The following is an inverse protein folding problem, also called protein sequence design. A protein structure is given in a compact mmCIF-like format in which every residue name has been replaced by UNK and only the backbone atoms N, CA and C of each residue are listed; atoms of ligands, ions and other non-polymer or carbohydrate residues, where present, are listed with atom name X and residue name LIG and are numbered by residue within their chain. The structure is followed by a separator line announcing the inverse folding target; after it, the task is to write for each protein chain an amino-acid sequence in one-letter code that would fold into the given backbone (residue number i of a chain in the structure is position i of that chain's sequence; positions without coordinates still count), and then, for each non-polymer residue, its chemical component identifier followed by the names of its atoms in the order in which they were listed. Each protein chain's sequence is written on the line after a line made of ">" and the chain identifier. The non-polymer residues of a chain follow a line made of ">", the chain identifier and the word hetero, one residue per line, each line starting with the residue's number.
data_IF_456280234619
#
_entry.id   IF_456280234619
#
_cell.length_a   1.000
_cell.length_b   1.000
_cell.length_c   1.000
_cell.angle_alpha   90.00
_cell.angle_beta   90.00
_cell.angle_gamma   90.00
#
_symmetry.space_group_name_H-M   'P 1'
#
loop_
_entity.id
_entity.type
_entity.pdbx_description
1 polymer ?
#
# COMPACT_ATOMS: atom_id res chain seq x y z
N UNK A 1 7.67 -14.95 22.52
CA UNK A 1 8.31 -16.08 20.90
C UNK A 1 7.55 -14.46 20.07
N UNK A 2 9.12 -14.16 19.50
CA UNK A 2 8.80 -13.13 18.38
C UNK A 2 8.30 -14.31 16.78
N UNK A 3 7.39 -13.60 16.18
CA UNK A 3 6.73 -14.43 15.01
C UNK A 3 7.92 -14.53 13.84
N UNK A 4 8.64 -15.09 13.30
CA UNK A 4 9.21 -15.45 12.33
C UNK A 4 8.81 -14.89 11.07
N UNK A 5 9.72 -14.26 10.16
CA UNK A 5 9.37 -13.11 9.02
C UNK A 5 8.48 -14.27 8.00
N UNK A 6 9.11 -15.71 7.85
CA UNK A 6 8.27 -16.69 7.46
C UNK A 6 7.02 -16.83 7.79
N UNK A 7 6.27 -16.88 9.03
CA UNK A 7 5.15 -17.22 9.33
C UNK A 7 4.59 -15.61 9.35
N UNK A 8 5.30 -14.49 9.08
CA UNK A 8 4.45 -13.07 8.79
C UNK A 8 3.98 -13.18 7.68
N UNK A 9 4.75 -14.07 6.60
CA UNK A 9 4.08 -13.73 5.21
C UNK A 9 3.50 -14.97 4.97
N UNK A 10 3.32 -16.04 5.37
CA UNK A 10 2.47 -17.05 5.38
C UNK A 10 1.02 -16.81 5.86
N UNK A 11 0.97 -15.64 7.27
CA UNK A 11 -0.19 -15.29 7.91
C UNK A 11 -1.03 -13.96 6.88
N UNK A 12 -0.14 -13.14 6.11
CA UNK A 12 -0.36 -12.40 5.34
C UNK A 12 -1.03 -12.93 3.84
N UNK A 13 -0.96 -14.01 3.28
CA UNK A 13 -1.38 -14.79 2.32
C UNK A 13 -2.85 -15.26 2.59
N UNK A 14 -2.43 -16.24 3.76
CA UNK A 14 -4.09 -16.70 4.08
C UNK A 14 -5.36 -15.52 4.54
N UNK A 15 -4.43 -14.40 5.15
CA UNK A 15 -6.15 -12.91 5.30
C UNK A 15 -5.98 -13.02 3.49
N UNK A 16 -5.83 -12.47 3.09
CA UNK A 16 -6.14 -12.65 1.30
C UNK A 16 -6.74 -13.66 0.97
N UNK A 17 -7.09 -14.75 1.26
CA UNK A 17 -7.39 -16.27 0.96
C UNK A 17 -8.81 -15.94 1.80
N UNK A 18 -9.23 -15.83 2.90
CA UNK A 18 -10.18 -15.37 3.38
C UNK A 18 -10.85 -14.20 2.88
N UNK A 19 -10.28 -13.16 2.28
CA UNK A 19 -11.08 -12.14 1.58
C UNK A 19 -11.61 -10.88 3.40
N UNK A 20 -11.90 -9.82 2.73
CA UNK A 20 -12.73 -8.84 3.67
C UNK A 20 -11.31 -8.76 4.68
N UNK A 21 -10.13 -8.07 4.16
CA UNK A 21 -9.12 -7.88 5.27
C UNK A 21 -9.46 -6.06 5.09
N UNK A 22 -9.51 -5.50 6.18
CA UNK A 22 -9.12 -4.18 6.82
C UNK A 22 -7.65 -4.24 6.64
N UNK A 23 -6.85 -3.28 6.36
CA UNK A 23 -5.32 -3.22 6.11
C UNK A 23 -4.96 -1.80 6.49
N UNK A 24 -5.11 -1.56 8.18
CA UNK A 24 -4.74 -0.03 8.16
C UNK A 24 -2.93 0.58 7.92
N UNK A 25 -2.77 1.84 7.74
CA UNK A 25 -1.61 2.33 7.11
C UNK A 25 -0.95 2.75 8.47
N UNK A 26 -0.18 2.14 9.18
CA UNK A 26 0.57 3.31 10.56
C UNK A 26 1.70 3.80 9.29
N UNK A 27 2.60 4.93 10.06
CA UNK A 27 3.26 5.73 9.53
C UNK A 27 4.55 5.90 10.53
N UNK A 28 4.58 5.76 11.36
CA UNK A 28 5.43 5.11 12.75
C UNK A 28 5.23 4.08 13.36
N UNK A 29 6.25 4.04 14.56
CA UNK A 29 6.31 3.02 15.05
C UNK A 29 5.35 3.31 16.70
N UNK A 30 4.57 4.52 16.87
CA UNK A 30 3.43 4.58 17.59
C UNK A 30 2.31 4.31 17.35
N UNK A 31 2.40 4.90 15.74
CA UNK A 31 0.81 4.59 15.02
C UNK A 31 0.87 3.19 14.83
N UNK A 32 1.97 2.49 15.01
CA UNK A 32 1.74 0.70 14.17
C UNK A 32 1.33 0.12 15.98
N UNK A 33 1.89 0.48 16.78
CA UNK A 33 1.45 -0.05 18.19
C UNK A 33 -0.10 0.11 18.34
N UNK A 34 -0.35 1.23 18.08
CA UNK A 34 -1.64 1.70 18.16
C UNK A 34 -2.63 0.59 17.40
N UNK A 35 -2.43 0.53 16.03
CA UNK A 35 -3.38 -0.04 15.47
C UNK A 35 -3.09 -1.82 16.19
N UNK A 36 -2.17 -1.96 16.25
CA UNK A 36 -1.84 -3.68 16.51
C UNK A 36 -2.84 -3.78 18.10
N UNK A 37 -2.61 -2.74 19.01
CA UNK A 37 -3.66 -2.66 20.57
C UNK A 37 -5.09 -2.99 20.27
N UNK A 38 -5.53 -1.79 18.64
CA UNK A 38 -6.64 -2.00 18.17
C UNK A 38 -7.10 -3.25 17.51
N UNK A 39 -6.30 -4.21 17.34
CA UNK A 39 -6.59 -5.74 16.81
C UNK A 39 -6.50 -5.63 15.40
N UNK A 40 -5.70 -4.98 14.61
CA UNK A 40 -5.09 -5.05 13.06
C UNK A 40 -4.54 -6.63 13.03
N UNK A 41 -4.84 -7.06 12.01
CA UNK A 41 -4.25 -8.64 11.87
C UNK A 41 -3.26 -8.30 10.93
N UNK A 42 -2.62 -7.15 10.24
CA UNK A 42 -2.06 -6.75 9.62
C UNK A 42 -1.95 -5.23 8.91
N UNK A 43 -0.81 -4.85 8.52
CA UNK A 43 -0.67 -3.28 8.19
C UNK A 43 -0.61 -3.40 7.30
N UNK A 44 -0.50 -2.19 6.30
CA UNK A 44 0.51 -1.38 5.14
C UNK A 44 1.19 -0.05 5.36
N UNK A 45 2.50 -0.18 5.24
CA UNK A 45 2.78 1.32 5.81
C UNK A 45 2.63 2.64 4.72
N UNK A 46 2.35 3.73 4.77
CA UNK A 46 2.12 4.65 3.67
C UNK A 46 3.17 5.68 3.20
N UNK A 47 3.79 6.02 2.20
CA UNK A 47 4.77 6.80 1.49
C UNK A 47 4.76 8.44 1.98
N UNK A 48 3.12 8.72 1.87
CA UNK A 48 2.76 10.16 2.46
C UNK A 48 3.04 10.28 3.92
N UNK A 49 2.44 9.16 4.66
CA UNK A 49 2.03 9.51 6.16
C UNK A 49 3.65 9.71 6.82
N UNK A 50 4.76 8.78 6.09
CA UNK A 50 6.18 8.68 6.65
C UNK A 50 6.90 10.27 6.20
N UNK A 51 6.65 10.32 5.17
CA UNK A 51 7.12 11.78 4.53
C UNK A 51 6.63 12.95 5.66
N UNK A 52 5.10 13.20 5.63
CA UNK A 52 4.79 14.20 6.31
C UNK A 52 5.25 14.46 7.95
N UNK A 53 5.81 13.17 8.21
CA UNK A 53 6.17 12.84 9.79
C UNK A 53 7.72 13.27 9.93
N UNK A 54 8.33 13.51 8.78
CA UNK A 54 9.50 13.77 8.90
C UNK A 54 9.77 15.62 7.95
N UNK A 55 8.42 15.75 7.91
CA UNK A 55 8.36 17.20 7.60
C UNK A 55 8.37 17.96 5.98
N UNK A 56 8.56 16.57 4.85
CA UNK A 56 8.39 16.50 3.59
C UNK A 56 7.36 16.07 3.19
N UNK A 57 7.12 16.21 1.75
CA UNK A 57 6.12 16.18 0.82
C UNK A 57 6.37 14.37 0.21
N UNK A 58 4.69 13.76 -0.19
CA UNK A 58 5.08 12.75 -0.91
C UNK A 58 6.03 12.67 -1.98
N UNK A 59 6.71 11.63 -2.00
CA UNK A 59 8.07 11.02 -3.00
C UNK A 59 9.38 12.46 -2.51
N UNK A 60 9.06 12.46 -1.44
CA UNK A 60 10.24 13.46 -1.27
C UNK A 60 11.43 12.36 -0.35
N UNK A 61 10.95 11.24 0.20
CA UNK A 61 11.84 10.07 0.75
C UNK A 61 13.14 9.64 -0.27
N UNK A 62 13.74 8.86 0.46
CA UNK A 62 14.88 8.25 -0.43
C UNK A 62 14.26 6.74 -0.23
N UNK A 63 15.21 6.06 -1.58
CA UNK A 63 14.79 4.53 -1.00
C UNK A 63 15.43 4.36 0.08
N UNK A 64 16.75 4.40 0.61
CA UNK A 64 17.43 4.46 1.95
C UNK A 64 16.95 4.43 3.56
N UNK A 65 16.24 5.78 3.26
CA UNK A 65 15.21 6.33 4.37
C UNK A 65 14.03 5.49 3.99
N UNK A 66 13.61 4.95 3.47
CA UNK A 66 12.23 4.31 3.28
C UNK A 66 12.62 2.67 3.84
N UNK A 67 13.72 2.33 3.78
CA UNK A 67 14.38 1.02 3.84
C UNK A 67 14.30 0.82 5.34
N UNK A 68 15.30 1.68 5.57
CA UNK A 68 15.22 1.58 7.38
C UNK A 68 14.09 1.83 7.61
N UNK A 69 13.07 2.58 7.30
CA UNK A 69 11.49 2.92 8.07
C UNK A 69 11.44 1.34 8.31
N UNK A 70 11.44 0.71 7.07
CA UNK A 70 10.48 -0.79 6.68
C UNK A 70 11.36 -1.81 7.76
N UNK A 71 12.55 -1.72 8.03
CA UNK A 71 13.36 -2.34 9.18
C UNK A 71 13.04 -2.31 10.29
N UNK A 72 12.95 -1.13 10.36
CA UNK A 72 12.50 -0.48 11.89
C UNK A 72 10.63 -1.33 12.39
N UNK A 73 10.21 -1.27 11.02
CA UNK A 73 8.87 -1.13 11.09
C UNK A 73 8.98 -2.77 11.46
N UNK A 74 8.98 -3.02 10.60
CA UNK A 74 8.93 -5.13 10.52
C UNK A 74 9.89 -5.96 12.24
N UNK A 75 10.40 -5.17 12.31
CA UNK A 75 10.84 -5.45 13.50
C UNK A 75 10.29 -5.49 14.70
N UNK A 76 9.45 -4.17 15.01
CA UNK A 76 9.04 -3.94 16.40
C UNK A 76 7.50 -4.91 16.21
N UNK A 77 6.74 -5.24 15.41
CA UNK A 77 5.56 -5.74 15.30
C UNK A 77 5.75 -7.25 14.96
N UNK A 78 4.66 -8.19 15.44
CA UNK A 78 4.17 -9.48 15.16
C UNK A 78 3.40 -9.59 13.82
N UNK A 79 2.81 -8.48 13.39
CA UNK A 79 1.91 -8.48 12.47
C UNK A 79 2.81 -8.27 11.08
N UNK A 80 1.93 -9.02 10.23
CA UNK A 80 2.43 -8.85 8.26
C UNK A 80 2.64 -7.36 7.75
N UNK A 81 3.44 -6.87 7.60
CA UNK A 81 3.27 -5.48 7.03
C UNK A 81 3.62 -5.28 5.41
N UNK A 82 2.58 -4.79 4.68
CA UNK A 82 2.72 -4.52 3.39
C UNK A 82 3.44 -2.82 3.09
N UNK A 83 4.40 -3.59 2.38
CA UNK A 83 5.65 -1.90 1.96
C UNK A 83 4.57 -0.92 1.21
N UNK A 84 4.29 0.48 1.28
CA UNK A 84 3.88 1.18 0.61
C UNK A 84 5.32 1.62 0.01
N UNK A 85 6.03 0.91 -1.62
CA UNK A 85 6.95 1.02 -1.72
C UNK A 85 7.17 2.03 -3.47
N UNK A 86 6.26 2.74 -3.65
CA UNK A 86 5.93 3.85 -4.49
C UNK A 86 5.84 3.00 -5.83
N UNK A 87 7.14 3.31 -7.00
CA UNK A 87 7.25 3.35 -7.90
C UNK A 87 8.67 2.39 -7.65
N UNK A 88 8.57 1.82 -6.72
CA UNK A 88 10.30 0.85 -6.36
C UNK A 88 11.77 2.17 -6.73
N UNK A 89 11.52 3.25 -6.45
CA UNK A 89 12.61 4.21 -5.82
C UNK A 89 13.82 3.69 -7.52
N UNK A 90 13.20 3.69 -8.59
CA UNK A 90 14.15 2.89 -9.63
C UNK A 90 14.27 3.52 -11.14
N UNK A 91 15.06 3.74 -11.85
CA UNK A 91 14.61 4.07 -13.35
C UNK A 91 14.51 2.81 -14.12
N UNK A 92 15.39 1.88 -14.05
CA UNK A 92 15.86 0.39 -14.70
C UNK A 92 14.67 -0.70 -13.86
N UNK A 93 14.86 -1.79 -14.59
CA UNK A 93 14.16 -2.73 -14.13
C UNK A 93 15.10 -3.74 -13.44
N UNK A 94 16.35 -3.23 -13.56
CA UNK A 94 17.37 -4.00 -13.25
C UNK A 94 17.59 -3.49 -10.90
N UNK A 95 17.41 -2.14 -11.46
CA UNK A 95 17.60 -1.43 -10.14
C UNK A 95 16.41 -1.71 -9.39
N UNK A 96 15.04 -1.82 -9.94
CA UNK A 96 14.06 -1.95 -9.02
C UNK A 96 14.07 -3.71 -8.60
N UNK A 97 14.34 -4.73 -9.49
CA UNK A 97 14.55 -6.12 -9.02
C UNK A 97 15.25 -5.74 -7.80
N UNK A 98 16.66 -5.26 -7.82
CA UNK A 98 17.47 -5.03 -6.68
C UNK A 98 16.57 -4.16 -5.50
N UNK A 99 16.15 -3.24 -5.60
CA UNK A 99 15.65 -2.45 -4.45
C UNK A 99 14.03 -3.15 -3.98
N UNK A 100 13.62 -4.18 -5.33
CA UNK A 100 12.40 -5.10 -4.25
C UNK A 100 13.14 -6.19 -3.69
N UNK A 101 14.49 -6.76 -3.91
CA UNK A 101 15.20 -7.72 -2.81
C UNK A 101 15.69 -6.83 -1.59
N UNK A 102 16.00 -5.61 -1.57
CA UNK A 102 16.49 -4.78 -0.28
C UNK A 102 15.10 -4.83 0.77
N UNK A 103 13.96 -4.46 -0.03
CA UNK A 103 12.54 -4.66 0.92
C UNK A 103 12.15 -5.77 1.58
N UNK A 104 12.53 -6.89 0.76
CA UNK A 104 12.39 -8.66 1.09
C UNK A 104 13.28 -8.96 1.87
N UNK A 105 14.88 -8.65 2.33
CA UNK A 105 15.39 -7.98 3.50
C UNK A 105 15.04 -7.33 4.62
N UNK A 106 14.20 -6.29 4.00
CA UNK A 106 13.68 -5.56 5.40
C UNK A 106 12.65 -6.07 6.12
N UNK A 107 11.92 -7.43 5.55
CA UNK A 107 10.81 -8.48 6.26
C UNK A 107 9.58 -8.38 6.32
N UNK A 108 9.47 -7.38 5.01
CA UNK A 108 7.95 -6.95 4.52
C UNK A 108 7.04 -8.16 4.16
N UNK A 109 6.41 -8.39 4.08
CA UNK A 109 5.05 -9.84 3.70
C UNK A 109 4.73 -9.37 2.70
N UNK A 110 4.45 -8.12 2.05
CA UNK A 110 4.13 -7.49 0.80
C UNK A 110 4.60 -6.09 0.76
N UNK A 111 4.83 -5.66 -0.69
CA UNK A 111 5.45 -4.57 -1.13
C UNK A 111 3.92 -4.17 -2.58
N UNK A 112 4.02 -2.73 -2.18
CA UNK A 112 3.07 -2.31 -3.67
C UNK A 112 4.10 -1.55 -4.44
N UNK A 113 4.02 -2.15 -5.91
CA UNK A 113 4.60 -1.02 -6.92
C UNK A 113 3.84 -0.23 -8.18
N UNK A 114 3.43 0.75 -7.95
CA UNK A 114 3.07 1.71 -8.98
C UNK A 114 3.39 2.17 -10.15
N UNK A 115 2.60 2.65 -11.34
CA UNK A 115 2.84 3.10 -12.13
C UNK A 115 3.25 4.54 -12.51
N UNK A 116 3.59 5.16 -11.69
CA UNK A 116 3.84 6.64 -11.60
C UNK A 116 4.95 7.38 -11.69
N UNK A 117 4.76 8.15 -12.11
CA UNK A 117 6.18 8.93 -12.71
C UNK A 117 6.17 10.46 -12.90
N UNK A 118 6.32 10.50 -11.36
CA UNK A 118 6.22 12.10 -11.03
C UNK A 118 4.75 12.34 -11.27
N UNK A 119 4.56 13.25 -12.20
CA UNK A 119 2.67 13.62 -11.74
C UNK A 119 1.91 13.00 -13.49
N UNK A 120 2.68 11.60 -13.84
CA UNK A 120 1.97 10.81 -14.83
C UNK A 120 2.34 9.38 -14.75
N UNK A 121 1.83 8.54 -15.47
CA UNK A 121 1.95 6.62 -15.43
C UNK A 121 3.10 6.99 -16.62
N UNK A 122 3.64 5.94 -16.02
CA UNK A 122 4.74 5.09 -17.14
C UNK A 122 3.78 4.24 -18.29
N UNK A 123 4.28 5.11 -19.38
CA UNK A 123 3.87 4.19 -20.39
C UNK A 123 3.47 2.46 -19.98
N UNK A 124 2.14 2.04 -20.33
CA UNK A 124 1.90 0.99 -20.19
C UNK A 124 2.54 -0.43 -19.94
N UNK A 125 3.40 -0.54 -21.33
CA UNK A 125 4.55 -1.27 -21.54
C UNK A 125 5.56 -1.72 -20.81
N UNK A 126 6.12 -0.44 -20.45
CA UNK A 126 7.03 0.22 -19.14
C UNK A 126 6.49 -0.06 -18.13
N UNK A 127 5.63 -0.07 -17.67
CA UNK A 127 4.88 -0.47 -15.96
C UNK A 127 4.33 -1.86 -15.71
N UNK A 128 4.19 -2.59 -17.18
CA UNK A 128 4.06 -3.81 -17.04
C UNK A 128 5.67 -4.53 -16.88
N UNK A 129 6.31 -3.94 -17.56
CA UNK A 129 7.76 -4.70 -16.96
C UNK A 129 8.79 -4.52 -15.93
N UNK A 130 7.97 -3.26 -15.51
CA UNK A 130 8.34 -2.91 -13.87
C UNK A 130 7.83 -4.01 -12.75
N UNK A 131 6.12 -4.59 -13.24
CA UNK A 131 5.82 -5.75 -12.18
C UNK A 131 6.76 -7.00 -12.96
N UNK A 132 7.01 -7.26 -14.03
CA UNK A 132 7.47 -8.51 -13.95
C UNK A 132 8.77 -8.12 -13.47
N UNK A 133 9.68 -7.26 -13.06
CA UNK A 133 10.53 -7.58 -12.24
C UNK A 133 10.76 -7.44 -11.02
N UNK A 134 9.57 -6.93 -10.59
CA UNK A 134 9.26 -7.01 -8.92
C UNK A 134 9.09 -8.39 -9.06
N UNK A 135 8.33 -8.86 -9.81
CA UNK A 135 8.02 -10.52 -9.40
C UNK A 135 9.20 -10.86 -9.80
N UNK A 136 9.73 -11.38 -10.71
CA UNK A 136 10.83 -11.85 -10.98
C UNK A 136 12.00 -12.06 -9.45
N UNK A 137 12.06 -10.66 -8.97
CA UNK A 137 13.26 -10.44 -7.98
C UNK A 137 12.44 -11.35 -6.60
N UNK A 138 10.83 -11.26 -6.67
CA UNK A 138 10.51 -12.18 -5.55
C UNK A 138 10.51 -13.50 -6.02
N UNK A 139 10.64 -14.30 -6.81
CA UNK A 139 10.84 -15.36 -7.25
C UNK A 139 12.13 -15.96 -7.09
N UNK A 140 12.70 -14.94 -7.44
CA UNK A 140 14.50 -15.46 -7.40
C UNK A 140 14.91 -15.58 -6.09
N UNK A 141 14.16 -14.49 -4.71
CA UNK A 141 14.40 -14.46 -3.24
C UNK A 141 13.98 -15.88 -2.48
N UNK A 142 13.56 -17.29 -3.74
CA UNK A 142 12.66 -18.08 -3.04
C UNK A 142 11.76 -17.73 -1.55
N UNK A 143 10.60 -16.42 -1.13
CA UNK A 143 10.75 -15.79 -0.11
C UNK A 143 8.71 -15.64 -0.76
N UNK A 144 8.18 -15.89 0.26
CA UNK A 144 6.40 -15.73 0.15
C UNK A 144 6.43 -14.66 0.51
N UNK A 145 6.88 -13.53 -0.94
CA UNK A 145 6.12 -12.11 -1.12
C UNK A 145 5.07 -11.87 -1.39
N UNK A 146 4.07 -11.24 -1.14
CA UNK A 146 2.83 -10.40 -2.18
C UNK A 146 3.52 -9.13 -2.62
N UNK A 147 3.01 -9.06 -4.34
CA UNK A 147 3.04 -8.44 -5.01
C UNK A 147 1.78 -7.61 -5.06
N UNK A 148 1.67 -6.18 -4.88
CA UNK A 148 0.74 -5.66 -5.23
C UNK A 148 1.07 -4.65 -5.97
N UNK A 149 0.02 -4.61 -7.22
CA UNK A 149 0.52 -4.23 -8.65
C UNK A 149 -0.74 -2.61 -8.54
N UNK A 150 0.03 -1.66 -8.56
CA UNK A 150 -0.99 -0.15 -8.06
C UNK A 150 -0.64 0.64 -9.51
N UNK A 151 -1.86 1.04 -9.83
CA UNK A 151 -2.27 1.84 -11.14
C UNK A 151 -2.72 2.99 -10.64
N UNK A 152 -1.92 4.15 -10.55
CA UNK A 152 -2.47 6.05 -10.01
C UNK A 152 -3.16 6.67 -10.91
N UNK A 153 -4.10 5.49 -12.13
CA UNK A 153 -4.69 6.82 -13.02
C UNK A 153 -5.41 7.59 -12.61
N UNK A 154 -6.32 7.33 -11.61
CA UNK A 154 -7.30 8.01 -10.89
C UNK A 154 -6.50 9.22 -9.91
N UNK A 155 -5.38 9.36 -9.51
CA UNK A 155 -5.04 9.91 -8.71
C UNK A 155 -4.46 10.96 -9.51
N UNK A 156 -3.65 10.38 -10.34
CA UNK A 156 -3.41 11.71 -11.43
C UNK A 156 -3.96 12.25 -12.02
N UNK A 157 -5.33 11.95 -12.16
CA UNK A 157 -6.19 12.10 -13.07
C UNK A 157 -5.98 12.32 -14.64
N UNK A 158 -5.39 10.80 -14.52
CA UNK A 158 -4.55 11.10 -16.67
C UNK A 158 -5.05 9.68 -16.93
N UNK A 159 -5.92 8.88 -16.31
CA UNK A 159 -6.69 7.40 -17.13
C UNK A 159 -8.31 7.43 -16.82
N UNK A 160 -8.99 6.67 -17.71
CA UNK A 160 -9.83 6.69 -17.37
C UNK A 160 -10.47 5.18 -17.31
N UNK A 161 -11.48 4.51 -16.75
CA UNK A 161 -11.93 3.74 -16.08
C UNK A 161 -11.37 2.18 -16.83
N UNK A 162 -11.25 2.50 -18.48
CA UNK A 162 -11.03 1.37 -19.16
C UNK A 162 -9.80 1.78 -19.37
N UNK A 163 -8.78 2.17 -19.43
CA UNK A 163 -7.40 2.43 -19.40
C UNK A 163 -7.14 1.72 -17.97
N UNK A 164 -7.41 2.10 -16.77
CA UNK A 164 -7.34 1.64 -15.63
C UNK A 164 -7.57 0.02 -15.36
N UNK A 165 -8.72 0.00 -15.94
CA UNK A 165 -8.62 -1.98 -16.24
C UNK A 165 -8.10 -2.62 -16.98
N UNK A 166 -7.58 -2.12 -18.29
CA UNK A 166 -6.60 -2.71 -18.96
C UNK A 166 -5.25 -2.65 -18.73
N UNK A 167 -4.69 -1.66 -17.76
CA UNK A 167 -3.91 -1.77 -17.08
C UNK A 167 -3.59 -2.88 -15.92
N UNK A 168 -4.63 -3.19 -15.17
CA UNK A 168 -4.80 -4.05 -13.99
C UNK A 168 -4.59 -5.42 -14.33
N UNK A 169 -5.53 -5.82 -15.77
CA UNK A 169 -5.27 -6.58 -16.44
C UNK A 169 -3.96 -7.41 -17.23
N UNK A 170 -3.23 -6.42 -17.38
CA UNK A 170 -1.94 -7.03 -17.65
C UNK A 170 -1.15 -6.89 -16.80
N UNK A 171 -1.09 -5.98 -15.46
CA UNK A 171 -0.50 -6.63 -14.33
C UNK A 171 -0.70 -7.82 -13.78
N UNK A 172 -1.95 -7.86 -13.90
CA UNK A 172 -2.39 -9.10 -13.05
C UNK A 172 -1.13 -10.87 -13.46
N UNK A 173 -1.61 -9.94 -15.49
CA UNK A 173 -0.76 -11.05 -16.37
C UNK A 173 0.86 -11.43 -16.31
N UNK A 174 1.58 -9.82 -15.77
CA UNK A 174 2.89 -9.82 -15.06
C UNK A 174 3.25 -10.19 -14.06
N UNK A 175 2.35 -10.73 -13.16
CA UNK A 175 2.47 -11.30 -11.86
C UNK A 175 2.26 -10.87 -10.49
N UNK A 176 1.76 -9.77 -10.31
CA UNK A 176 0.89 -9.20 -9.51
C UNK A 176 0.03 -10.18 -8.81
N UNK A 177 -0.53 -9.83 -7.55
CA UNK A 177 -0.61 -10.83 -6.35
C UNK A 177 -2.07 -9.93 -6.55
N UNK A 178 -2.46 -8.63 -6.14
CA UNK A 178 -3.37 -8.07 -5.54
C UNK A 178 -3.23 -6.51 -6.76
N UNK A 179 -4.58 -6.69 -7.07
CA UNK A 179 -4.58 -5.22 -8.05
C UNK A 179 -5.04 -4.26 -7.11
N UNK A 180 -4.47 -2.94 -7.48
CA UNK A 180 -5.11 -1.30 -6.56
C UNK A 180 -5.09 -0.45 -7.66
N UNK A 181 -6.22 0.14 -7.39
CA UNK A 181 -6.49 1.39 -8.37
C UNK A 181 -6.74 2.29 -7.58
N UNK A 182 -5.52 3.22 -6.43
CA UNK A 182 -6.42 4.60 -5.34
C UNK A 182 -7.51 5.67 -6.38
N UNK A 183 -8.03 5.92 -5.79
CA UNK A 183 -9.13 6.90 -5.64
C UNK A 183 -10.23 6.56 -7.02
N UNK A 184 -10.41 5.16 -7.22
CA UNK A 184 -11.37 4.45 -7.34
C UNK A 184 -12.71 4.44 -6.67
N UNK A 185 -13.95 5.21 -7.09
CA UNK A 185 -14.76 5.73 -6.02
C UNK A 185 -16.63 4.92 -6.28
N UNK A 186 -16.84 5.21 -7.75
CA UNK A 186 -18.26 4.73 -7.80
C UNK A 186 -18.08 3.08 -7.48
N UNK A 187 -19.02 2.80 -6.90
CA UNK A 187 -19.82 1.33 -6.81
C UNK A 187 -19.70 -0.05 -8.23
N UNK A 188 -20.37 0.99 -8.89
CA UNK A 188 -19.87 0.36 -10.50
C UNK A 188 -18.65 0.24 -11.14
N UNK A 189 -17.70 0.85 -10.91
CA UNK A 189 -16.64 0.94 -11.55
C UNK A 189 -15.87 -0.41 -10.66
N UNK A 190 -16.14 -0.29 -9.31
CA UNK A 190 -15.46 -0.91 -8.33
C UNK A 190 -15.50 -2.34 -8.52
N UNK A 191 -17.04 -2.56 -9.17
CA UNK A 191 -17.00 -4.16 -9.24
C UNK A 191 -16.86 -4.39 -10.60
N UNK A 192 -16.80 -3.22 -11.84
CA UNK A 192 -16.08 -3.44 -13.29
C UNK A 192 -14.62 -3.99 -12.95
N UNK A 193 -13.66 -3.36 -12.01
CA UNK A 193 -12.21 -3.34 -12.01
C UNK A 193 -12.05 -5.38 -11.15
N UNK A 194 -12.87 -5.50 -10.24
CA UNK A 194 -12.78 -6.69 -9.49
C UNK A 194 -13.18 -7.58 -10.08
N UNK A 195 -14.63 -7.90 -11.59
CA UNK A 195 -14.73 -8.70 -12.38
C UNK A 195 -13.95 -8.97 -13.29
N UNK A 196 -13.20 -7.52 -13.93
CA UNK A 196 -12.12 -7.34 -14.45
C UNK A 196 -10.65 -8.18 -14.47
N UNK A 197 -10.70 -8.53 -12.85
CA UNK A 197 -9.25 -9.23 -12.95
C UNK A 197 -9.32 -10.51 -12.11
N UNK A 198 -10.46 -10.93 -12.10
CA UNK A 198 -10.83 -12.35 -11.34
C UNK A 198 -10.23 -13.13 -12.33
N UNK A 199 -9.71 -14.09 -11.15
CA UNK A 199 -9.82 -14.61 -9.69
C UNK A 199 -8.62 -13.30 -8.85
N UNK A 200 -7.74 -12.80 -9.34
CA UNK A 200 -6.62 -12.22 -8.45
C UNK A 200 -8.05 -10.84 -7.27
N UNK A 201 -7.52 -11.02 -6.40
CA UNK A 201 -7.78 -10.00 -5.20
C UNK A 201 -7.33 -8.56 -5.73
N UNK A 202 -8.84 -8.07 -5.65
CA UNK A 202 -8.34 -6.23 -5.34
C UNK A 202 -8.44 -5.40 -4.13
N UNK A 203 -7.49 -4.60 -4.01
CA UNK A 203 -7.68 -3.81 -3.25
C UNK A 203 -8.41 -2.21 -3.46
N UNK A 204 -9.18 -2.06 -2.50
CA UNK A 204 -9.39 -0.03 -2.77
C UNK A 204 -9.00 0.58 -1.49
N UNK A 205 -8.75 2.06 -1.75
CA UNK A 205 -8.31 2.95 -0.56
C UNK A 205 -10.03 3.52 0.11
N UNK A 206 -10.16 3.22 1.21
CA UNK A 206 -11.57 3.50 2.20
C UNK A 206 -10.80 5.05 2.00
N UNK A 207 -12.59 5.81 1.39
CA UNK A 207 -12.34 7.33 0.75
C UNK A 207 -13.44 7.23 1.85
N UNK A 208 -13.47 8.51 2.31
CA UNK A 208 -14.65 9.34 3.04
C UNK A 208 -15.96 8.90 2.34
N UNK A 209 -16.80 8.37 3.40
CA UNK A 209 -18.49 8.47 3.08
C UNK A 209 -18.51 6.79 2.64
N UNK A 210 -17.51 6.04 2.37
CA UNK A 210 -17.19 4.83 1.87
C UNK A 210 -17.65 3.81 3.32
N UNK A 211 -18.53 2.41 3.36
CA UNK A 211 -18.36 1.62 3.98
C UNK A 211 -17.34 0.31 3.89
N UNK A 212 -16.79 -0.44 4.69
CA UNK A 212 -16.20 -1.39 4.37
C UNK A 212 -16.67 -2.75 3.80
N UNK A 213 -18.04 -2.64 4.50
CA UNK A 213 -19.14 -3.96 4.04
C UNK A 213 -19.76 -3.71 2.89
N UNK A 214 -19.85 -2.63 2.08
CA UNK A 214 -20.17 -2.64 1.02
C UNK A 214 -19.31 -2.27 -0.16
N UNK A 215 -18.10 -2.47 0.13
CA UNK A 215 -16.56 -2.69 -0.33
C UNK A 215 -16.55 -4.43 -0.49
N UNK A 216 -16.80 -5.17 0.24
CA UNK A 216 -16.71 -6.62 0.39
C UNK A 216 -17.80 -7.13 -0.20
N UNK A 217 -18.88 -6.26 0.08
CA UNK A 217 -20.24 -7.24 -0.69
C UNK A 217 -19.97 -6.77 -2.20
N UNK A 218 -19.26 -6.02 -2.75
CA UNK A 218 -18.90 -5.89 -4.38
C UNK A 218 -17.26 -6.69 -4.85
N UNK A 219 -17.08 -7.89 -3.72
CA UNK A 219 -15.96 -8.65 -4.28
C UNK A 219 -14.65 -8.38 -4.00
N UNK A 220 -14.57 -6.82 -3.58
CA UNK A 220 -13.21 -6.34 -2.54
C UNK A 220 -12.25 -7.33 -1.46
N UNK A 221 -11.50 -7.58 -1.49
CA UNK A 221 -11.12 -8.68 -1.41
C UNK A 221 -9.99 -7.84 0.05
N UNK A 222 -9.82 -6.75 -0.01
CA UNK A 222 -8.50 -6.08 0.63
C UNK A 222 -8.66 -4.57 1.09
N UNK A 223 -9.34 -4.12 1.84
CA UNK A 223 -9.51 -2.41 1.91
C UNK A 223 -8.16 -1.37 2.82
N UNK A 224 -7.89 -0.27 2.53
CA UNK A 224 -6.26 0.32 2.85
C UNK A 224 -7.23 1.50 3.20
N UNK A 225 -6.15 2.47 4.18
CA UNK A 225 -6.64 3.49 4.58
C UNK A 225 -5.51 4.40 4.43
N UNK A 226 -4.65 4.56 3.30
CA UNK A 226 -3.84 5.45 3.26
C UNK A 226 -3.03 6.65 4.02
N UNK A 227 -3.05 7.54 3.88
CA UNK A 227 -2.88 8.44 4.57
C UNK A 227 -3.91 9.37 5.55
N UNK A 228 -4.92 8.99 5.35
CA UNK A 228 -6.45 9.14 6.26
C UNK A 228 -6.09 9.40 7.48
N UNK A 229 -5.73 7.76 8.23
CA UNK A 229 -5.08 7.93 9.43
C UNK A 229 -3.86 8.84 10.14
N UNK A 230 -3.11 9.13 9.24
CA UNK A 230 -1.94 10.52 9.30
C UNK A 230 -2.78 11.47 9.58
N UNK A 231 -3.66 12.13 8.38
CA UNK A 231 -4.24 13.50 7.97
C UNK A 231 -5.03 13.71 10.01
N UNK A 232 -5.81 12.26 9.87
CA UNK A 232 -6.85 12.21 10.98
C UNK A 232 -6.16 12.90 12.46
N UNK A 233 -4.87 12.35 12.90
CA UNK A 233 -3.88 12.44 13.67
C UNK A 233 -3.24 13.92 13.64
N UNK A 234 -2.80 14.47 12.32
CA UNK A 234 -2.41 15.72 12.56
C UNK A 234 -3.62 16.92 12.18
N UNK A 235 -4.47 16.62 12.22
CA UNK A 235 -6.06 17.25 12.48
C UNK A 235 -6.86 17.59 13.77
N UNK A 236 -6.57 16.65 14.24
CA UNK A 236 -6.60 16.30 15.83
C UNK A 236 -5.78 16.93 16.83
N UNK A 237 -4.07 16.59 16.71
CA UNK A 237 -3.45 17.66 16.89
C UNK A 237 -3.29 19.07 17.08
N UNK A 238 -3.57 19.33 15.87
CA UNK A 238 -3.60 21.01 15.51
C UNK A 238 -5.11 21.08 16.20
N UNK A 239 -5.86 21.15 16.62
CA UNK A 239 -7.00 20.97 16.90
C UNK A 239 -6.88 21.69 18.15
N UNK A 240 -6.03 20.36 19.11
CA UNK A 240 -6.08 20.64 20.35
C UNK A 240 -5.37 21.61 21.09
N UNK A 241 -3.88 21.87 19.86
CA UNK A 241 -2.89 22.60 20.18
C UNK A 241 -3.30 24.49 19.65
N UNK A 242 -4.49 24.56 18.90
CA UNK A 242 -5.17 25.64 18.15
C UNK A 242 -5.73 25.92 19.85
N UNK A 243 -6.54 25.59 20.79
CA UNK A 243 -7.30 25.68 21.48
C UNK A 243 -6.31 25.69 22.94
N UNK A 244 -5.37 25.62 23.20
CA UNK A 244 -4.15 25.70 24.09
C UNK A 244 -3.63 26.98 23.75
N UNK A 245 -3.45 27.44 22.35
CA UNK A 245 -2.99 28.99 21.92
C UNK A 245 -3.55 29.55 22.22
N UNK A 246 -4.67 29.77 22.22
CA UNK A 246 -5.92 30.63 21.81
C UNK A 246 -6.52 30.88 22.76
N UNK A 247 -7.14 29.78 23.78
CA UNK A 247 -8.18 29.52 24.57
C UNK A 247 -7.56 29.39 26.29
N UNK A 248 -5.67 29.08 25.74
CA UNK A 248 -5.15 28.74 27.07
C UNK A 248 -5.86 27.50 27.42
N UNK A 249 -6.49 26.32 27.42
CA UNK A 249 -7.02 25.12 27.52
C UNK A 249 -6.47 23.88 27.04
N UNK A 250 -7.10 22.34 27.15
CA UNK A 250 -7.10 21.65 25.96
C UNK A 250 -8.72 21.36 25.86
N UNK A 251 -9.07 20.79 25.17
CA UNK A 251 -10.35 20.56 24.45
C UNK A 251 -11.15 19.48 25.63
#
# INVERSE_FOLDING_TARGET
>A
MTTTVQAKRATFRKLHEQGSLVLPNPWDLGSLQRLEALGAKAVASTSAGFAESKGREDYEMTRDEVLDHLREMCSATDLPLNADFESGFAESTAELAENVRLAIEAGVAGLSIEDRQGKHLYPKEIAVEHIRAARGAIDDSGQDVMLVARCEGFLTGTAELAEVTDRLKAYADAGGDVLYAPGISKPASIKTVVDAVAPKPVNVLLLPGMQTKDLFAAGVCRVSTGSFLTDAAWKGMETAARSVLQDGKLP
#
